data_IF_584439993355
#
_entry.id   IF_584439993355
#
_cell.length_a   1.000
_cell.length_b   1.000
_cell.length_c   1.000
_cell.angle_alpha   90.00
_cell.angle_beta   90.00
_cell.angle_gamma   90.00
#
_symmetry.space_group_name_H-M   'P 1'
#
loop_
_entity.id
_entity.type
_entity.pdbx_description
1 polymer ?
#
# COMPACT_ATOMS: atom_id res chain seq x y z
N UNK A 1 14.81 -12.10 -13.79
CA UNK A 1 13.47 -11.51 -13.72
C UNK A 1 13.04 -10.25 -14.19
N UNK A 2 12.00 -10.26 -14.75
CA UNK A 2 11.89 -8.80 -15.67
C UNK A 2 11.92 -7.60 -14.48
N UNK A 3 13.46 -6.89 -14.61
CA UNK A 3 13.52 -5.72 -13.26
C UNK A 3 13.04 -4.94 -13.82
N UNK A 4 11.58 -4.94 -13.81
CA UNK A 4 10.62 -3.33 -14.00
C UNK A 4 10.20 -3.52 -12.82
N UNK A 5 10.09 -1.77 -11.77
CA UNK A 5 10.02 -1.09 -10.67
C UNK A 5 8.34 -1.57 -10.92
N UNK A 6 7.52 -2.23 -10.25
CA UNK A 6 5.84 -2.00 -10.21
C UNK A 6 5.38 -0.49 -10.32
N UNK A 7 4.40 -0.61 -11.49
CA UNK A 7 3.76 1.10 -11.71
C UNK A 7 2.75 1.29 -11.53
N UNK A 8 2.05 1.88 -10.80
CA UNK A 8 0.58 1.74 -10.49
C UNK A 8 0.12 2.34 -11.83
N UNK A 9 -1.35 2.20 -12.55
CA UNK A 9 -2.28 3.07 -13.19
C UNK A 9 -3.13 3.55 -12.94
N UNK A 10 -3.69 3.35 -11.68
CA UNK A 10 -5.07 3.87 -10.94
C UNK A 10 -5.24 2.95 -9.84
N UNK A 11 -5.62 3.99 -8.76
CA UNK A 11 -6.31 3.99 -7.39
C UNK A 11 -7.54 3.51 -7.03
N UNK A 12 -8.40 3.21 -6.70
CA UNK A 12 -9.90 2.95 -6.03
C UNK A 12 -9.93 2.92 -4.33
N UNK A 13 -10.26 4.30 -3.88
CA UNK A 13 -10.52 3.98 -2.12
C UNK A 13 -12.23 3.11 -2.21
N UNK A 14 -11.61 1.55 -1.71
CA UNK A 14 -12.67 0.64 -1.26
C UNK A 14 -13.17 0.06 -0.19
N UNK A 15 -12.61 1.18 1.06
CA UNK A 15 -12.81 1.08 2.26
C UNK A 15 -12.09 2.54 3.32
N UNK A 16 -12.26 2.47 4.83
CA UNK A 16 -11.78 4.09 5.41
C UNK A 16 -10.10 3.52 5.54
N UNK A 17 -9.24 2.36 5.42
CA UNK A 17 -8.24 2.47 5.02
C UNK A 17 -7.72 1.52 3.76
N UNK A 18 -8.65 1.36 2.91
CA UNK A 18 -8.47 -0.06 2.04
C UNK A 18 -8.58 0.59 0.74
N UNK A 19 -7.36 0.58 -0.28
CA UNK A 19 -7.32 0.79 -1.56
C UNK A 19 -7.46 -0.50 -2.74
N UNK A 20 -8.11 -0.37 -4.02
CA UNK A 20 -7.79 -1.81 -4.57
C UNK A 20 -7.16 -0.67 -5.69
N UNK A 21 -5.66 -1.56 -5.89
CA UNK A 21 -4.13 -0.99 -6.69
C UNK A 21 -4.73 -1.85 -8.00
N UNK A 22 -4.73 -0.66 -9.37
CA UNK A 22 -4.58 -1.41 -10.97
C UNK A 22 -3.03 -1.12 -10.79
N UNK A 23 -2.42 -1.84 -11.39
CA UNK A 23 -1.11 -2.07 -12.46
C UNK A 23 -1.15 -1.88 -13.70
N UNK A 24 0.21 -1.14 -14.12
CA UNK A 24 0.13 -1.09 -15.50
C UNK A 24 0.08 -2.17 -15.95
N UNK A 25 0.73 -3.09 -15.14
CA UNK A 25 0.54 -4.87 -15.90
C UNK A 25 -0.36 -5.30 -15.93
N UNK A 26 -0.92 -5.26 -17.15
CA UNK A 26 -2.15 -5.96 -17.71
C UNK A 26 -2.56 -7.02 -16.76
N UNK A 27 -4.53 -6.35 -16.29
CA UNK A 27 -4.83 -7.41 -15.70
C UNK A 27 -5.16 -7.90 -14.38
N UNK A 28 -3.67 -7.18 -13.61
CA UNK A 28 -3.21 -6.95 -12.59
C UNK A 28 -4.37 -6.28 -11.07
N UNK A 29 -5.00 -6.63 -10.33
CA UNK A 29 -5.28 -5.45 -9.15
C UNK A 29 -5.24 -6.12 -7.82
N UNK A 30 -4.94 -5.83 -7.34
CA UNK A 30 -4.71 -6.01 -5.57
C UNK A 30 -5.34 -5.46 -4.97
N UNK A 31 -6.47 -5.56 -3.79
CA UNK A 31 -6.84 -5.30 -2.45
C UNK A 31 -5.56 -4.73 -1.62
N UNK A 32 -5.28 -3.40 -0.91
CA UNK A 32 -4.06 -3.07 0.16
C UNK A 32 -5.17 -3.05 1.31
N UNK A 33 -5.26 -3.37 2.51
CA UNK A 33 -5.49 -2.64 3.72
C UNK A 33 -4.17 -1.66 4.05
N UNK A 34 -4.23 -0.95 4.61
CA UNK A 34 -3.28 -0.04 4.63
C UNK A 34 -3.23 0.37 6.83
N UNK A 35 -4.41 0.06 7.61
CA UNK A 35 -4.36 0.39 8.74
C UNK A 35 -3.06 -0.39 9.15
N UNK A 36 -2.52 -1.64 9.21
CA UNK A 36 -0.98 -1.49 9.73
C UNK A 36 0.15 -0.27 9.48
N UNK A 37 0.09 0.12 8.38
CA UNK A 37 1.11 0.46 7.77
C UNK A 37 0.83 1.99 8.14
N UNK A 38 -0.44 2.56 8.89
CA UNK A 38 -0.66 3.85 8.85
C UNK A 38 -0.33 3.91 10.61
N UNK A 39 -0.82 2.69 10.98
CA UNK A 39 -0.57 2.73 12.49
C UNK A 39 1.27 2.38 12.48
N UNK A 40 1.55 2.31 11.66
CA UNK A 40 3.52 1.67 11.98
C UNK A 40 3.81 3.74 11.74
N UNK A 41 3.53 4.73 11.10
CA UNK A 41 3.69 5.90 10.86
C UNK A 41 3.44 6.72 11.72
N UNK A 42 2.94 6.69 12.64
CA UNK A 42 2.88 7.17 13.96
C UNK A 42 1.89 8.79 13.65
N UNK A 43 2.49 9.49 14.16
CA UNK A 43 2.15 11.52 14.13
C UNK A 43 1.97 11.43 12.56
N UNK A 44 3.21 11.19 12.04
CA UNK A 44 3.22 11.30 10.32
C UNK A 44 2.23 11.10 9.77
N UNK A 45 1.53 9.55 9.88
CA UNK A 45 0.73 9.12 9.09
C UNK A 45 -0.80 8.91 9.70
N UNK A 46 -0.84 10.05 10.73
CA UNK A 46 -2.06 10.17 11.59
C UNK A 46 -3.47 10.49 11.09
N UNK A 47 -3.27 11.53 10.19
CA UNK A 47 -4.06 12.15 8.94
C UNK A 47 -4.21 11.19 8.41
N UNK A 48 -4.09 10.33 8.22
CA UNK A 48 -4.86 8.86 7.03
C UNK A 48 -5.96 8.35 7.91
N UNK A 49 -6.10 8.42 9.05
CA UNK A 49 -7.05 7.29 9.83
C UNK A 49 -8.48 8.12 9.79
N UNK A 50 -8.18 10.02 9.16
CA UNK A 50 -9.50 10.54 8.78
C UNK A 50 -10.29 10.16 7.18
N UNK A 51 -11.18 9.60 7.18
CA UNK A 51 -11.95 9.32 5.94
C UNK A 51 -12.11 9.69 5.11
N UNK A 52 -12.20 11.31 5.03
CA UNK A 52 -12.18 12.34 4.06
C UNK A 52 -10.61 12.59 3.31
N UNK A 53 -9.81 12.57 4.68
CA UNK A 53 -8.59 12.80 3.84
C UNK A 53 -7.94 11.65 3.44
N UNK A 54 -8.17 10.30 3.67
CA UNK A 54 -7.96 9.30 3.18
C UNK A 54 -8.53 8.72 1.70
N UNK A 55 -9.67 9.23 1.43
CA UNK A 55 -10.57 9.71 0.22
C UNK A 55 -9.79 10.46 -1.11
N UNK A 56 -8.87 11.37 -0.34
CA UNK A 56 -7.77 12.08 -1.44
C UNK A 56 -6.72 11.02 -2.34
N UNK A 57 -7.07 9.73 -1.89
CA UNK A 57 -5.49 8.71 -2.27
C UNK A 57 -5.78 9.16 -4.33
N UNK A 58 -4.62 9.42 -4.16
CA UNK A 58 -3.99 9.83 -5.84
C UNK A 58 -2.95 9.08 -5.87
N UNK A 59 -2.58 8.60 -7.65
CA UNK A 59 -1.43 8.00 -8.05
C UNK A 59 -0.56 9.09 -8.13
N UNK A 60 0.73 9.48 -7.67
CA UNK A 60 1.31 10.52 -7.86
C UNK A 60 2.80 9.64 -9.06
N UNK A 61 3.70 10.59 -8.79
CA UNK A 61 4.86 10.69 -9.52
C UNK A 61 5.56 9.56 -10.64
N UNK A 62 4.65 9.11 -11.71
CA UNK A 62 4.00 8.95 -12.71
C UNK A 62 3.47 7.06 -12.60
N UNK A 63 3.00 7.37 -11.66
CA UNK A 63 2.83 5.71 -10.92
C UNK A 63 3.98 5.10 -10.39
N UNK A 64 4.64 5.93 -9.46
CA UNK A 64 5.48 5.47 -8.80
C UNK A 64 5.01 5.40 -6.84
N UNK A 65 3.84 5.96 -6.93
CA UNK A 65 3.72 6.32 -5.20
C UNK A 65 1.59 6.25 -5.68
N UNK A 66 1.49 6.57 -4.45
CA UNK A 66 0.14 6.78 -4.14
C UNK A 66 0.06 8.04 -3.19
N UNK A 67 -0.48 9.25 -2.88
CA UNK A 67 -0.17 10.27 -2.29
C UNK A 67 -1.65 10.29 -1.95
N UNK A 68 -1.82 11.41 -0.77
CA UNK A 68 -2.93 11.57 -0.15
C UNK A 68 -2.88 13.16 0.07
N UNK A 69 -1.35 13.73 -0.47
CA UNK A 69 -0.49 15.67 -0.54
C UNK A 69 -0.96 15.69 -2.16
N UNK A 70 -0.15 16.88 -2.33
CA UNK A 70 0.22 17.31 -2.98
C UNK A 70 0.85 16.47 -3.94
N UNK A 71 1.23 15.45 -3.50
CA UNK A 71 2.82 14.37 -4.29
C UNK A 71 3.57 14.32 -3.97
N UNK A 72 4.23 14.99 -2.78
CA UNK A 72 5.69 15.62 -2.62
C UNK A 72 5.88 15.41 -1.62
N UNK A 73 4.64 15.07 -0.25
CA UNK A 73 5.21 14.94 1.15
C UNK A 73 4.74 14.11 1.48
N UNK A 74 4.61 13.85 2.95
CA UNK A 74 4.93 12.88 3.69
C UNK A 74 4.02 11.87 3.69
N UNK A 75 2.56 12.39 3.25
CA UNK A 75 1.28 11.16 3.11
C UNK A 75 1.63 10.84 1.76
N UNK A 76 2.50 9.85 1.51
CA UNK A 76 2.95 8.74 0.13
C UNK A 76 3.32 7.58 0.66
N UNK A 77 3.22 6.93 -0.28
CA UNK A 77 3.47 5.15 -0.21
C UNK A 77 4.21 5.18 -1.87
N UNK A 78 5.35 4.97 -1.66
CA UNK A 78 6.13 4.09 -2.73
C UNK A 78 5.15 2.81 -3.32
N UNK A 79 5.34 2.43 -4.80
CA UNK A 79 4.58 1.28 -5.44
C UNK A 79 5.46 -0.34 -4.96
N UNK A 80 7.02 -0.04 -4.63
CA UNK A 80 7.41 -1.15 -4.17
C UNK A 80 7.08 -1.39 -2.51
N UNK A 81 6.99 -0.48 -2.14
CA UNK A 81 6.41 -0.99 -0.70
C UNK A 81 5.02 -1.32 -0.62
N UNK A 82 4.02 -0.70 -1.39
CA UNK A 82 2.95 -1.40 -1.34
C UNK A 82 2.57 -2.69 -2.03
N UNK A 83 3.65 -3.17 -3.28
CA UNK A 83 4.08 -4.59 -3.31
C UNK A 83 4.02 -5.14 -1.88
N UNK A 84 5.12 -4.62 -1.28
CA UNK A 84 5.43 -5.97 -0.16
C UNK A 84 4.40 -5.94 0.89
N UNK A 85 3.51 -4.80 1.06
CA UNK A 85 2.30 -5.27 1.99
C UNK A 85 1.28 -5.84 1.01
N UNK A 86 1.00 -6.49 -0.21
CA UNK A 86 0.44 -7.45 -0.36
C UNK A 86 0.98 -8.58 -0.83
N UNK A 87 2.32 -8.90 -0.86
CA UNK A 87 2.98 -10.08 -0.97
C UNK A 87 2.19 -10.61 0.65
N UNK A 88 2.47 -11.73 0.53
CA UNK A 88 1.57 -12.38 1.98
C UNK A 88 3.27 -12.69 2.68
N UNK A 89 2.87 -12.07 3.82
CA UNK A 89 4.45 -12.05 4.46
C UNK A 89 3.95 -13.28 5.32
N UNK A 90 4.58 -14.16 4.42
CA UNK A 90 5.52 -15.63 4.88
C UNK A 90 5.51 -15.43 6.94
N UNK A 91 4.14 -15.62 7.47
CA UNK A 91 4.53 -15.92 8.90
C UNK A 91 5.04 -17.01 9.10
N UNK A 92 6.43 -17.14 9.09
CA UNK A 92 6.48 -18.49 10.01
C UNK A 92 6.18 -18.96 11.24
N UNK A 93 4.98 -19.45 10.97
CA UNK A 93 3.97 -19.84 12.39
C UNK A 93 5.02 -21.62 12.28
N UNK A 94 5.35 -21.83 11.33
CA UNK A 94 5.58 -23.74 11.92
C UNK A 94 6.90 -23.90 11.49
N UNK A 95 7.78 -24.02 12.81
CA UNK A 95 8.92 -24.50 13.37
C UNK A 95 8.82 -24.72 14.65
N UNK A 96 8.25 -24.68 15.72
CA UNK A 96 8.40 -25.51 17.05
C UNK A 96 7.13 -26.51 17.77
N UNK A 97 7.36 -27.80 17.02
CA UNK A 97 6.86 -28.32 18.08
C UNK A 97 7.12 -29.93 18.20
N UNK A 98 7.55 -30.78 18.78
CA UNK A 98 7.74 -31.90 19.16
C UNK A 98 9.30 -32.39 18.97
N UNK A 99 10.05 -32.53 19.77
CA UNK A 99 10.52 -33.73 20.01
C UNK A 99 10.96 -33.42 21.42
N UNK A 100 9.93 -34.30 22.13
CA UNK A 100 10.00 -34.54 23.73
C UNK A 100 10.43 -36.35 23.54
#
# INVERSE_FOLDING_TARGET
MNDKLPRIQSVTVVGPTTLRIHWRVRGVADDVNLSEWIASGGDTLAPLNDAEVFAKAAVSNFGAAVSWDDGSGDLSIDAVQMKRLISPKTTRADSWTAAA
#
